data_IF_361808041871
#
_entry.id   IF_361808041871
#
_cell.length_a   1.000
_cell.length_b   1.000
_cell.length_c   1.000
_cell.angle_alpha   90.00
_cell.angle_beta   90.00
_cell.angle_gamma   90.00
#
_symmetry.space_group_name_H-M   'P 1'
#
loop_
_entity.id
_entity.type
_entity.pdbx_description
1 polymer ?
#
# COMPACT_ATOMS: atom_id res chain seq x y z
N UNK A 1 4.87 8.63 -10.49
CA UNK A 1 5.26 9.24 -11.89
C UNK A 1 4.58 8.96 -13.29
N UNK A 2 3.82 7.55 -13.33
CA UNK A 2 3.46 7.38 -14.66
C UNK A 2 2.06 8.83 -15.46
N UNK A 3 1.11 8.67 -14.10
CA UNK A 3 0.11 10.10 -14.83
C UNK A 3 1.14 10.94 -14.82
N UNK A 4 1.98 11.99 -14.25
CA UNK A 4 2.69 12.70 -13.87
C UNK A 4 3.44 13.19 -15.46
N UNK A 5 3.55 12.03 -15.94
CA UNK A 5 4.24 12.33 -17.38
C UNK A 5 3.03 11.85 -18.55
N UNK A 6 2.03 10.93 -18.24
CA UNK A 6 1.14 11.04 -19.02
C UNK A 6 0.18 12.00 -19.43
N UNK A 7 0.35 12.68 -18.20
CA UNK A 7 -1.12 13.84 -18.49
C UNK A 7 -0.37 15.31 -17.97
N UNK A 8 0.87 15.42 -18.53
CA UNK A 8 1.19 16.51 -17.82
C UNK A 8 1.55 17.64 -16.81
N UNK A 9 1.34 16.62 -15.89
CA UNK A 9 1.16 16.59 -14.14
C UNK A 9 2.64 17.00 -13.08
N UNK A 10 3.38 16.88 -13.50
CA UNK A 10 5.13 16.95 -13.42
C UNK A 10 4.90 18.05 -12.15
N UNK A 11 4.70 18.80 -12.28
CA UNK A 11 4.48 20.13 -10.71
C UNK A 11 3.50 19.53 -9.74
N UNK A 12 2.47 19.06 -10.19
CA UNK A 12 1.84 18.28 -9.29
C UNK A 12 2.39 17.60 -8.66
N UNK A 13 2.89 16.21 -8.86
CA UNK A 13 3.71 15.22 -9.08
C UNK A 13 4.87 15.78 -7.60
N UNK A 14 5.80 16.90 -8.21
CA UNK A 14 6.86 17.26 -7.72
C UNK A 14 6.59 17.94 -6.22
N UNK A 15 5.24 18.81 -6.30
CA UNK A 15 4.46 19.46 -5.03
C UNK A 15 4.23 18.44 -3.84
N UNK A 16 3.50 17.02 -4.31
CA UNK A 16 3.23 15.98 -3.64
C UNK A 16 4.25 15.58 -3.02
N UNK A 17 5.67 15.26 -3.98
CA UNK A 17 6.83 14.54 -3.33
C UNK A 17 7.76 15.56 -2.20
N UNK A 18 7.56 16.85 -2.58
CA UNK A 18 7.61 17.86 -1.39
C UNK A 18 7.57 18.06 -0.13
N UNK A 19 5.79 18.08 -0.71
CA UNK A 19 4.99 17.64 1.03
C UNK A 19 5.38 16.54 1.66
N UNK A 20 5.59 15.49 0.93
CA UNK A 20 5.34 14.59 1.85
C UNK A 20 6.57 13.29 1.74
N UNK A 21 7.77 13.91 1.30
CA UNK A 21 9.23 12.97 1.39
C UNK A 21 9.41 12.61 2.68
N UNK A 22 9.37 13.00 3.47
CA UNK A 22 9.90 12.32 4.77
C UNK A 22 9.06 11.08 4.54
N UNK A 23 7.60 10.93 5.11
CA UNK A 23 7.17 9.67 4.77
C UNK A 23 7.38 8.78 3.43
N UNK A 24 7.29 9.33 2.37
CA UNK A 24 7.90 8.58 1.35
C UNK A 24 9.08 8.02 1.48
N UNK A 25 10.27 8.37 1.97
CA UNK A 25 11.89 7.92 2.00
C UNK A 25 11.75 7.16 3.08
N UNK A 26 10.73 6.99 4.38
CA UNK A 26 10.30 5.75 5.51
C UNK A 26 9.79 4.48 5.29
N UNK A 27 8.96 4.52 3.95
CA UNK A 27 8.04 3.59 3.59
C UNK A 27 9.17 2.91 2.58
N UNK A 28 9.54 3.53 1.97
CA UNK A 28 10.99 3.33 0.89
C UNK A 28 12.16 2.48 1.55
N UNK A 29 12.25 2.68 2.76
CA UNK A 29 13.58 2.03 3.82
C UNK A 29 12.59 1.05 4.44
N UNK A 30 11.46 0.72 4.48
CA UNK A 30 10.50 0.02 4.97
C UNK A 30 10.53 -1.30 3.55
N UNK A 31 10.35 -0.92 2.91
CA UNK A 31 10.19 -1.99 1.51
C UNK A 31 11.71 -2.24 1.34
N UNK A 32 12.84 -1.55 1.57
CA UNK A 32 14.32 -1.81 1.15
C UNK A 32 14.34 -2.79 2.49
N UNK A 33 13.94 -2.79 3.79
CA UNK A 33 14.31 -3.18 4.65
C UNK A 33 13.67 -4.88 4.06
N UNK A 34 11.85 -5.04 3.84
CA UNK A 34 11.53 -6.46 3.62
C UNK A 34 12.23 -7.08 2.53
N UNK A 35 12.60 -6.47 1.23
CA UNK A 35 13.74 -6.96 0.28
C UNK A 35 14.74 -7.45 0.46
N UNK A 36 15.43 -7.09 1.49
CA UNK A 36 16.86 -7.29 2.25
C UNK A 36 16.94 -8.41 3.09
N UNK A 37 15.77 -8.45 3.94
CA UNK A 37 15.07 -9.72 4.46
C UNK A 37 14.73 -10.94 4.11
N UNK A 38 14.08 -10.85 2.76
CA UNK A 38 13.79 -12.08 1.92
C UNK A 38 14.48 -12.29 1.11
N UNK A 39 15.34 -11.12 0.39
CA UNK A 39 16.36 -11.67 -0.88
C UNK A 39 17.82 -11.74 -0.95
N UNK A 40 18.07 -11.20 0.78
CA UNK A 40 19.68 -10.85 1.18
C UNK A 40 20.18 -10.44 -0.45
N UNK A 41 21.46 -11.10 -1.02
CA UNK A 41 22.16 -10.70 -1.58
C UNK A 41 21.62 -9.91 -2.98
N UNK A 42 19.96 -10.60 -3.17
CA UNK A 42 19.58 -10.03 -4.84
C UNK A 42 18.52 -8.91 -4.12
N UNK A 43 18.29 -8.34 -3.04
CA UNK A 43 17.62 -7.75 -2.55
C UNK A 43 17.36 -6.34 -3.52
N UNK A 44 18.74 -5.69 -4.46
CA UNK A 44 18.60 -4.56 -4.96
C UNK A 44 18.00 -5.03 -6.10
N UNK A 45 18.05 -6.13 -6.75
CA UNK A 45 17.42 -6.27 -7.89
C UNK A 45 16.09 -6.87 -8.43
N UNK A 46 15.57 -7.12 -6.83
CA UNK A 46 14.51 -8.04 -6.56
C UNK A 46 13.55 -6.67 -6.41
N UNK A 47 13.92 -5.85 -5.79
CA UNK A 47 13.42 -4.50 -5.97
C UNK A 47 13.62 -3.60 -6.88
N UNK A 48 14.38 -3.60 -7.60
CA UNK A 48 14.23 -2.51 -8.95
C UNK A 48 13.47 -3.66 -10.23
N UNK A 49 13.12 -4.73 -10.18
CA UNK A 49 12.60 -5.46 -10.99
C UNK A 49 10.99 -5.69 -10.71
N UNK A 50 11.00 -5.23 -9.31
CA UNK A 50 9.35 -5.05 -8.66
C UNK A 50 8.91 -3.74 -8.80
N UNK A 51 10.05 -2.45 -8.88
CA UNK A 51 9.04 -0.90 -9.37
C UNK A 51 9.14 -1.09 -10.76
N UNK A 52 9.86 -1.51 -11.26
CA UNK A 52 9.61 -1.79 -12.51
C UNK A 52 8.11 -2.25 -13.02
N UNK A 53 7.79 -3.75 -12.30
CA UNK A 53 6.89 -4.49 -12.66
C UNK A 53 5.48 -3.43 -12.35
N UNK A 54 6.07 -2.88 -11.16
CA UNK A 54 4.26 -1.78 -10.97
C UNK A 54 4.63 -0.75 -11.95
N UNK A 55 5.44 -0.42 -12.19
CA UNK A 55 5.28 0.96 -13.45
C UNK A 55 4.09 0.38 -14.65
N UNK A 56 4.96 -0.63 -15.20
CA UNK A 56 4.48 -1.49 -15.81
C UNK A 56 3.03 -1.57 -16.13
N UNK A 57 2.22 -2.11 -14.99
CA UNK A 57 1.39 -2.29 -14.54
C UNK A 57 0.39 -1.38 -14.43
N UNK A 58 1.07 -0.12 -13.98
CA UNK A 58 0.17 1.19 -13.81
C UNK A 58 0.12 1.85 -15.62
N UNK A 59 1.11 1.80 -16.46
CA UNK A 59 1.10 1.89 -17.60
C UNK A 59 0.28 1.15 -18.14
N UNK A 60 -0.14 -0.11 -17.75
CA UNK A 60 -1.42 -0.34 -19.01
C UNK A 60 -2.57 -0.40 -18.57
N UNK A 61 -2.58 -0.40 -17.11
CA UNK A 61 -3.91 0.66 -16.79
C UNK A 61 -4.11 1.53 -17.52
N UNK A 62 -3.27 2.15 -17.37
CA UNK A 62 -3.30 3.64 -17.89
C UNK A 62 -3.51 3.61 -19.54
N UNK A 63 -2.99 2.90 -20.10
CA UNK A 63 -3.43 2.34 -21.60
C UNK A 63 -5.48 2.14 -21.98
N UNK A 64 -5.59 0.97 -20.94
CA UNK A 64 -6.77 0.20 -20.82
C UNK A 64 -7.91 1.57 -20.77
N UNK A 65 -7.44 1.91 -19.14
CA UNK A 65 -8.46 3.35 -19.60
C UNK A 65 -8.62 4.39 -20.54
N UNK A 66 -7.64 5.09 -21.37
CA UNK A 66 -7.47 5.63 -22.86
C UNK A 66 -7.82 6.89 -21.89
N UNK A 67 -8.83 7.72 -22.46
CA UNK A 67 -9.04 9.11 -21.79
C UNK A 67 -9.49 9.65 -20.87
N UNK A 68 -10.22 8.43 -20.32
CA UNK A 68 -10.49 8.35 -18.71
C UNK A 68 -9.17 8.68 -18.04
N UNK A 69 -7.69 8.06 -18.08
CA UNK A 69 -6.64 8.29 -17.57
C UNK A 69 -6.74 9.29 -16.81
N UNK A 70 -6.57 10.34 -16.97
CA UNK A 70 -6.21 11.38 -16.99
C UNK A 70 -7.06 11.92 -15.97
N UNK A 71 -8.64 11.93 -16.55
CA UNK A 71 -9.51 12.53 -15.29
C UNK A 71 -9.29 12.41 -14.30
N UNK A 72 -9.18 10.66 -14.29
CA UNK A 72 -9.43 9.69 -13.01
C UNK A 72 -8.71 9.99 -12.24
N UNK A 73 -7.08 9.79 -12.63
CA UNK A 73 -6.01 9.72 -11.88
C UNK A 73 -5.48 11.37 -11.76
N UNK A 74 -6.06 12.71 -12.43
CA UNK A 74 -5.78 14.19 -11.57
C UNK A 74 -6.56 14.56 -11.02
N UNK A 75 -7.48 13.91 -10.16
CA UNK A 75 -8.35 13.93 -9.11
C UNK A 75 -7.58 14.03 -7.79
N UNK A 76 -6.83 12.40 -7.83
CA UNK A 76 -6.27 11.87 -7.10
C UNK A 76 -5.03 13.17 -6.25
N UNK A 77 -4.39 13.72 -7.31
CA UNK A 77 -3.69 14.70 -7.15
C UNK A 77 -4.18 16.34 -6.30
N UNK A 78 -5.48 16.22 -6.49
CA UNK A 78 -6.06 17.03 -5.33
C UNK A 78 -6.53 16.86 -4.16
N UNK A 79 -6.86 15.55 -4.14
CA UNK A 79 -7.31 14.75 -2.77
C UNK A 79 -6.14 14.68 -1.97
N UNK A 80 -5.00 13.85 -2.64
CA UNK A 80 -3.43 14.64 -2.13
C UNK A 80 -3.28 15.34 -1.47
N UNK A 81 -3.44 16.66 -2.12
CA UNK A 81 -3.04 18.60 -1.96
C UNK A 81 -3.70 18.28 -0.51
N UNK A 82 -5.15 17.91 -0.44
CA UNK A 82 -6.15 18.43 0.75
C UNK A 82 -5.62 18.10 2.01
N UNK A 83 -4.62 16.54 2.05
CA UNK A 83 -4.18 16.15 3.46
C UNK A 83 -3.30 17.21 4.24
N UNK A 84 -3.45 16.74 5.48
CA UNK A 84 -2.73 17.67 6.29
C UNK A 84 -1.19 17.24 6.89
N UNK A 85 -1.47 15.92 6.98
CA UNK A 85 -0.42 15.10 7.37
C UNK A 85 0.08 13.82 6.80
N UNK A 86 1.14 13.28 6.85
CA UNK A 86 1.85 11.80 6.75
C UNK A 86 0.46 10.83 7.27
N UNK A 87 -0.02 10.80 7.97
CA UNK A 87 -1.07 9.67 9.00
C UNK A 87 -2.46 9.84 7.82
N UNK A 88 -2.55 11.22 7.36
CA UNK A 88 -3.94 11.14 6.15
C UNK A 88 -3.47 9.99 5.06
N UNK A 89 -1.87 10.87 4.77
CA UNK A 89 -1.68 10.54 3.47
C UNK A 89 -1.76 8.56 3.36
N UNK A 90 -1.15 7.99 4.75
CA UNK A 90 -1.23 6.48 4.88
C UNK A 90 -2.67 6.25 4.91
N UNK A 91 -3.48 6.80 5.49
CA UNK A 91 -4.89 6.19 5.00
C UNK A 91 -5.12 6.00 3.65
N UNK A 92 -5.12 7.61 3.42
CA UNK A 92 -5.25 7.46 1.82
C UNK A 92 -5.03 6.40 0.65
N UNK A 93 -3.93 6.19 1.23
CA UNK A 93 -2.94 4.61 0.14
C UNK A 93 -3.96 3.64 0.06
N UNK A 94 -3.94 3.17 2.12
CA UNK A 94 -4.40 1.98 1.94
C UNK A 94 -5.86 2.00 1.59
N UNK A 95 -6.84 2.95 1.56
CA UNK A 95 -7.87 2.71 0.82
C UNK A 95 -8.14 3.09 -0.67
N UNK A 96 -7.21 3.24 -1.33
CA UNK A 96 -7.27 3.01 -2.36
C UNK A 96 -6.98 1.55 -3.10
N UNK A 97 -7.27 1.19 -4.46
CA UNK A 97 -7.41 0.23 -5.12
C UNK A 97 -6.53 0.06 -5.73
N UNK A 98 -5.42 0.03 -5.27
CA UNK A 98 -4.17 -0.53 -6.08
C UNK A 98 -3.41 -1.74 -5.84
N UNK A 99 -3.35 -2.29 -7.34
CA UNK A 99 -3.34 -3.21 -7.89
C UNK A 99 -1.39 -3.01 -8.10
N UNK A 100 -0.88 -4.15 -7.26
CA UNK A 100 0.30 -4.69 -7.09
C UNK A 100 0.70 -5.72 -8.75
N UNK A 101 2.29 -5.52 -8.87
CA UNK A 101 2.33 -6.84 -9.44
C UNK A 101 2.22 -8.10 -8.75
N UNK A 102 2.08 -9.49 -9.80
CA UNK A 102 2.10 -10.98 -9.40
C UNK A 102 3.00 -11.50 -8.66
N UNK A 103 4.21 -10.19 -8.10
CA UNK A 103 5.58 -11.15 -7.66
C UNK A 103 6.06 -10.51 -6.40
N UNK A 104 5.18 -10.14 -5.72
CA UNK A 104 5.09 -9.89 -4.27
C UNK A 104 4.67 -11.22 -3.50
N UNK A 105 5.20 -12.15 -2.81
CA UNK A 105 4.78 -12.70 -1.54
C UNK A 105 3.95 -11.90 -0.98
N UNK A 106 3.02 -12.32 -0.59
CA UNK A 106 1.92 -11.79 0.16
C UNK A 106 2.49 -12.50 1.52
N UNK A 107 2.99 -11.87 2.77
CA UNK A 107 2.68 -12.48 4.13
C UNK A 107 1.31 -13.10 4.09
N UNK A 108 1.17 -14.10 4.43
CA UNK A 108 -0.14 -14.59 5.07
C UNK A 108 -0.56 -14.45 6.38
N UNK A 109 -1.02 -13.34 7.27
CA UNK A 109 -1.61 -12.51 8.13
C UNK A 109 -1.78 -14.02 9.04
N UNK A 110 -0.83 -13.90 10.37
CA UNK A 110 -1.09 -14.80 11.04
C UNK A 110 -3.12 -15.40 11.50
N UNK A 111 -3.32 -16.49 11.42
CA UNK A 111 -5.25 -16.26 11.49
C UNK A 111 -5.14 -16.07 13.18
N UNK A 112 -5.88 -14.83 13.36
CA UNK A 112 -6.62 -14.53 14.47
C UNK A 112 -7.19 -15.77 14.46
N UNK A 113 -7.04 -16.99 15.70
CA UNK A 113 -7.85 -17.74 16.30
C UNK A 113 -9.10 -16.57 17.34
N UNK A 114 -9.60 -16.90 16.73
CA UNK A 114 -11.10 -16.74 17.40
C UNK A 114 -10.71 -17.08 18.72
N UNK A 115 -10.53 -16.95 19.83
CA UNK A 115 -10.45 -17.63 21.49
C UNK A 115 -11.70 -18.06 21.43
N UNK A 116 -12.08 -19.23 21.40
CA UNK A 116 -13.76 -19.54 21.71
C UNK A 116 -13.71 -19.21 23.18
N UNK A 117 -14.22 -18.23 23.30
CA UNK A 117 -14.86 -18.56 24.69
C UNK A 117 -15.77 -19.47 25.61
N UNK A 118 -14.87 -20.71 25.96
CA UNK A 118 -15.85 -21.68 26.34
C UNK A 118 -16.07 -21.34 27.93
N UNK A 119 -17.20 -20.86 27.70
CA UNK A 119 -17.62 -20.50 29.72
C UNK A 119 -18.09 -21.80 29.65
N UNK A 120 -17.47 -22.45 30.23
CA UNK A 120 -17.48 -23.79 31.16
C UNK A 120 -18.44 -23.56 32.51
N UNK A 121 -19.90 -23.41 32.43
CA UNK A 121 -20.70 -23.13 33.65
C UNK A 121 -20.51 -24.13 34.60
N UNK A 122 -20.17 -23.60 35.79
CA UNK A 122 -20.04 -24.05 37.06
C UNK A 122 -20.93 -24.44 37.47
N UNK A 123 -21.11 -26.29 37.84
CA UNK A 123 -22.24 -26.55 37.99
C UNK A 123 -21.85 -27.05 39.64
N UNK A 124 -22.68 -26.02 40.61
CA UNK A 124 -22.78 -25.96 41.91
C UNK A 124 -23.44 -26.85 42.10
N UNK A 125 -23.12 -28.36 42.88
CA UNK A 125 -23.57 -28.90 43.40
C UNK A 125 -23.73 -28.70 44.69
N UNK A 126 -25.42 -28.89 45.12
CA UNK A 126 -25.86 -28.39 46.77
C UNK A 126 -25.80 -29.46 46.80
N UNK A 127 -25.22 -30.19 48.60
CA UNK A 127 -25.62 -31.22 49.07
C UNK A 127 -26.31 -30.99 50.31
N UNK A 128 -27.65 -31.66 50.56
CA UNK A 128 -27.94 -30.66 51.84
C UNK A 128 -28.24 -32.07 52.29
N UNK A 129 -28.20 -32.43 53.61
CA UNK A 129 -27.99 -33.06 54.68
C UNK A 129 -29.55 -33.84 55.24
#
# INVERSE_FOLDING_TARGET
MVTALSCNAQERYNSFVAKFRTRLLSEEDRLNTYFRATYGKSAQREHDDYITQLANVQSERGLQAGTIFCSQRMAMFDEVAALNDEHDLSNYAEAKDIVQPATFETCEAPAVERATSNSRRRARSTRKA
#
